data_IF_067152749545
#
_entry.id   IF_067152749545
#
_cell.length_a   1.000
_cell.length_b   1.000
_cell.length_c   1.000
_cell.angle_alpha   90.00
_cell.angle_beta   90.00
_cell.angle_gamma   90.00
#
_symmetry.space_group_name_H-M   'P 1'
#
loop_
_entity.id
_entity.type
_entity.pdbx_description
1 polymer ?
#
# COMPACT_ATOMS: atom_id res chain seq x y z
N UNK A 1 17.66 -0.23 16.17
CA UNK A 1 16.79 0.30 15.03
C UNK A 1 15.72 0.75 14.81
N UNK A 2 14.81 1.69 15.13
CA UNK A 2 13.54 2.10 14.82
C UNK A 2 12.92 1.84 13.33
N UNK A 3 12.14 1.11 13.23
CA UNK A 3 10.89 0.98 12.22
C UNK A 3 10.75 2.65 11.80
N UNK A 4 10.82 2.57 10.55
CA UNK A 4 10.16 3.96 9.69
C UNK A 4 8.88 4.57 10.09
N UNK A 5 8.59 5.77 10.96
CA UNK A 5 7.56 5.80 10.97
C UNK A 5 6.51 5.52 12.55
N UNK A 6 7.13 4.35 12.69
CA UNK A 6 6.55 3.48 14.02
C UNK A 6 6.07 4.47 15.52
N UNK A 7 6.40 5.44 15.43
CA UNK A 7 5.85 6.82 16.48
C UNK A 7 4.63 7.19 16.21
N UNK A 8 4.13 6.76 14.93
CA UNK A 8 2.67 7.42 14.23
C UNK A 8 1.63 5.89 13.87
N UNK A 9 1.77 5.20 14.03
CA UNK A 9 1.09 3.96 13.43
C UNK A 9 1.88 2.52 13.97
N UNK A 10 0.97 1.81 13.96
CA UNK A 10 1.46 0.02 14.80
C UNK A 10 2.33 -0.63 13.90
N UNK A 11 1.88 -0.51 12.44
CA UNK A 11 2.31 -1.52 11.19
C UNK A 11 2.89 -0.33 9.70
N UNK A 12 4.08 -0.50 9.59
CA UNK A 12 4.49 0.65 7.98
C UNK A 12 4.90 -0.81 6.76
N UNK A 13 4.39 -0.59 5.66
CA UNK A 13 4.38 -1.74 4.97
C UNK A 13 4.76 -0.75 3.18
N UNK A 14 5.63 -1.22 2.25
CA UNK A 14 6.02 -0.56 1.04
C UNK A 14 5.62 -1.81 0.74
N UNK A 15 4.67 -1.51 -0.80
CA UNK A 15 4.56 -2.04 -2.00
C UNK A 15 4.42 -1.45 -2.98
N UNK A 16 5.20 -2.26 -4.10
CA UNK A 16 5.22 -1.96 -5.59
C UNK A 16 4.10 -2.99 -6.23
N UNK A 17 3.90 -2.03 -6.69
CA UNK A 17 2.35 -2.48 -8.32
C UNK A 17 3.07 -2.34 -9.65
N UNK A 18 3.30 -3.09 -10.42
CA UNK A 18 3.59 -3.12 -11.86
C UNK A 18 2.38 -3.62 -12.95
N UNK A 19 1.60 -2.48 -13.30
CA UNK A 19 0.56 -3.15 -14.40
C UNK A 19 1.36 -3.56 -15.43
N UNK A 20 0.42 -3.85 -16.39
CA UNK A 20 0.84 -4.39 -17.71
C UNK A 20 -1.03 -4.43 -18.28
N UNK A 21 -0.70 -3.55 -19.87
CA UNK A 21 -1.72 -3.80 -20.75
C UNK A 21 -2.33 -5.20 -20.85
N UNK A 22 -0.89 -6.18 -21.44
CA UNK A 22 -1.65 -7.38 -21.57
C UNK A 22 -1.27 -8.61 -20.74
N UNK A 23 -1.70 -9.92 -20.76
CA UNK A 23 -2.06 -11.13 -19.71
C UNK A 23 -0.84 -11.59 -19.49
N UNK A 24 -0.14 -11.30 -18.04
CA UNK A 24 1.19 -12.00 -17.89
C UNK A 24 1.41 -13.65 -18.06
N UNK A 25 2.17 -14.39 -18.31
CA UNK A 25 2.34 -15.68 -17.97
C UNK A 25 1.87 -16.67 -17.05
N UNK A 26 1.52 -17.17 -17.07
CA UNK A 26 0.87 -17.99 -16.29
C UNK A 26 1.17 -19.79 -16.41
N UNK A 27 2.20 -19.82 -17.50
CA UNK A 27 2.52 -21.20 -17.82
C UNK A 27 3.16 -22.06 -16.76
N UNK A 28 3.45 -22.99 -15.81
CA UNK A 28 4.01 -23.80 -14.78
C UNK A 28 5.21 -23.33 -14.76
N UNK A 29 6.10 -23.86 -15.80
CA UNK A 29 7.19 -23.41 -15.70
C UNK A 29 8.28 -22.01 -15.34
N UNK A 30 7.24 -21.10 -16.18
CA UNK A 30 7.70 -19.40 -16.28
C UNK A 30 7.60 -18.85 -14.33
N UNK A 31 6.26 -19.53 -13.95
CA UNK A 31 5.63 -19.23 -12.77
C UNK A 31 6.70 -19.89 -11.83
N UNK A 32 6.89 -21.10 -11.79
CA UNK A 32 7.82 -21.84 -10.98
C UNK A 32 9.36 -21.00 -11.02
N UNK A 33 9.92 -21.04 -11.82
CA UNK A 33 11.37 -20.66 -12.26
C UNK A 33 11.39 -19.03 -11.74
N UNK A 34 10.41 -18.14 -11.82
CA UNK A 34 10.23 -16.65 -11.29
C UNK A 34 10.47 -16.78 -9.81
N UNK A 35 9.79 -17.65 -8.74
CA UNK A 35 9.53 -17.52 -7.23
C UNK A 35 10.28 -18.71 -7.03
N UNK A 36 10.93 -19.19 -7.66
CA UNK A 36 12.57 -20.27 -7.14
C UNK A 36 13.49 -19.17 -7.18
N UNK A 37 13.82 -18.50 -8.14
CA UNK A 37 14.76 -17.40 -8.25
C UNK A 37 15.06 -16.24 -6.80
N UNK A 38 13.33 -15.73 -6.77
CA UNK A 38 13.34 -15.31 -5.54
C UNK A 38 13.36 -15.80 -4.10
N UNK A 39 13.08 -17.49 -4.38
CA UNK A 39 12.97 -17.76 -2.83
C UNK A 39 14.47 -18.07 -2.52
N UNK A 40 15.25 -18.34 -3.46
CA UNK A 40 16.85 -18.15 -3.37
C UNK A 40 17.69 -16.98 -3.40
N UNK A 41 17.18 -15.86 -3.44
CA UNK A 41 17.76 -14.36 -2.98
C UNK A 41 16.84 -14.00 -1.74
N UNK A 42 16.03 -14.79 -1.11
CA UNK A 42 15.35 -14.34 0.10
C UNK A 42 14.80 -16.12 0.80
N UNK A 43 15.38 -16.76 1.12
CA UNK A 43 14.96 -17.88 1.68
C UNK A 43 13.93 -18.20 3.17
N UNK A 44 14.01 -16.86 3.28
CA UNK A 44 12.32 -17.11 4.00
C UNK A 44 10.78 -17.29 2.85
N UNK A 45 11.05 -16.72 1.79
CA UNK A 45 10.05 -16.72 0.92
C UNK A 45 9.91 -18.51 0.73
N UNK A 46 9.19 -18.82 1.57
CA UNK A 46 8.59 -20.44 1.20
C UNK A 46 7.44 -20.90 1.37
N UNK A 47 6.41 -19.94 1.58
CA UNK A 47 5.14 -20.18 1.44
C UNK A 47 4.40 -19.99 -0.14
N UNK A 48 4.30 -20.29 -1.08
CA UNK A 48 3.88 -20.62 -1.99
C UNK A 48 2.75 -20.97 -2.36
N UNK A 49 1.68 -20.04 -2.68
CA UNK A 49 0.05 -20.08 -2.38
C UNK A 49 -0.28 -20.18 -4.33
N UNK A 50 -1.54 -20.78 -4.39
CA UNK A 50 -2.31 -20.39 -5.46
C UNK A 50 -3.93 -19.88 -4.74
N UNK A 51 -3.91 -18.67 -5.12
CA UNK A 51 -4.90 -17.86 -4.87
C UNK A 51 -6.50 -18.63 -5.11
N UNK A 52 -7.93 -18.31 -4.35
CA UNK A 52 -8.80 -19.02 -5.32
C UNK A 52 -9.05 -18.55 -6.62
N UNK A 53 -8.57 -17.00 -7.42
CA UNK A 53 -8.67 -17.01 -8.32
C UNK A 53 -8.14 -17.26 -9.20
N UNK A 54 -8.61 -17.55 -10.77
CA UNK A 54 -7.51 -18.04 -11.98
C UNK A 54 -6.27 -17.17 -12.04
N UNK A 55 -5.61 -17.79 -12.19
CA UNK A 55 -4.08 -17.10 -12.45
C UNK A 55 -3.61 -15.72 -11.24
N UNK A 56 -3.59 -16.28 -10.09
CA UNK A 56 -3.08 -15.49 -9.32
C UNK A 56 -2.23 -16.30 -8.40
N UNK A 57 -1.05 -16.06 -8.38
CA UNK A 57 0.29 -17.10 -7.48
C UNK A 57 0.79 -15.95 -6.42
N UNK A 58 1.10 -16.37 -5.30
CA UNK A 58 1.42 -15.98 -4.40
C UNK A 58 3.08 -16.58 -4.03
N UNK A 59 3.95 -16.14 -3.62
CA UNK A 59 4.93 -16.80 -2.57
C UNK A 59 5.42 -15.87 -1.37
N UNK A 60 5.53 -16.00 -0.24
CA UNK A 60 5.58 -15.30 0.94
C UNK A 60 6.05 -15.65 2.52
N UNK A 61 6.73 -14.68 2.94
CA UNK A 61 7.84 -15.14 4.24
C UNK A 61 6.60 -15.80 4.70
N UNK A 62 6.76 -16.06 6.70
CA UNK A 62 5.72 -16.20 7.62
C UNK A 62 5.06 -14.83 8.40
N UNK A 63 3.28 -14.49 7.55
CA UNK A 63 2.52 -13.33 8.69
C UNK A 63 2.73 -13.26 9.81
N UNK A 64 2.94 -14.70 10.28
CA UNK A 64 3.00 -14.28 11.58
C UNK A 64 3.93 -13.58 12.33
N UNK A 65 5.12 -13.57 11.57
CA UNK A 65 6.47 -12.92 11.70
C UNK A 65 6.17 -11.40 12.11
N UNK A 66 6.82 -10.51 12.34
CA UNK A 66 6.61 -9.05 13.21
C UNK A 66 6.78 -8.31 11.69
N UNK A 67 8.20 -9.01 10.72
CA UNK A 67 8.14 -8.08 8.99
C UNK A 67 8.36 -9.33 8.54
N UNK A 68 7.56 -9.26 7.57
CA UNK A 68 7.63 -10.18 6.63
C UNK A 68 7.63 -9.70 4.88
N UNK A 69 8.31 -10.31 3.97
CA UNK A 69 8.03 -10.15 2.61
C UNK A 69 6.63 -11.02 1.82
N UNK A 70 6.41 -10.02 0.68
CA UNK A 70 5.15 -11.36 -0.03
C UNK A 70 5.64 -10.80 -1.70
N UNK A 71 5.42 -11.45 -2.56
CA UNK A 71 5.30 -11.16 -3.81
C UNK A 71 3.64 -11.92 -4.49
N UNK A 72 3.18 -11.67 -5.29
CA UNK A 72 1.91 -11.79 -6.02
C UNK A 72 2.13 -11.52 -7.52
N UNK A 73 2.05 -12.88 -8.61
CA UNK A 73 1.84 -12.67 -9.91
C UNK A 73 0.25 -12.88 -10.12
N UNK A 74 -0.31 -11.64 -10.71
CA UNK A 74 -1.99 -12.07 -11.22
C UNK A 74 -1.83 -11.47 -12.17
N UNK A 75 -3.10 -12.20 -13.30
CA UNK A 75 -3.11 -12.10 -14.86
C UNK A 75 -2.64 -10.92 -15.34
N UNK A 76 -2.69 -9.32 -15.01
CA UNK A 76 -2.19 -8.17 -15.43
C UNK A 76 -1.44 -7.47 -14.60
N UNK A 77 -0.87 -8.00 -13.44
CA UNK A 77 -0.26 -7.37 -12.11
C UNK A 77 0.95 -8.17 -11.73
N UNK A 78 1.87 -7.67 -11.60
CA UNK A 78 2.97 -8.15 -10.22
C UNK A 78 3.30 -7.31 -9.33
N UNK A 79 3.28 -7.73 -8.04
CA UNK A 79 2.82 -6.67 -6.90
C UNK A 79 4.11 -7.53 -6.25
N UNK A 80 4.79 -6.90 -5.11
CA UNK A 80 5.40 -7.31 -3.79
C UNK A 80 5.17 -6.27 -2.96
N UNK A 81 5.48 -6.74 -1.45
CA UNK A 81 5.52 -5.98 -0.67
C UNK A 81 6.34 -6.48 0.67
N UNK A 82 6.75 -5.38 1.65
CA UNK A 82 7.28 -5.67 2.96
C UNK A 82 7.16 -4.80 3.67
N UNK A 83 6.53 -5.89 4.80
CA UNK A 83 5.32 -5.35 6.08
C UNK A 83 7.18 -4.90 7.12
N UNK A 84 6.79 -3.95 7.66
CA UNK A 84 7.76 -3.46 8.95
C UNK A 84 9.53 -3.94 8.42
N UNK A 85 9.43 -3.31 7.47
CA UNK A 85 11.03 -3.39 6.77
C UNK A 85 11.84 -2.51 8.07
N UNK A 86 13.34 -3.14 8.84
CA UNK A 86 14.03 -2.57 9.46
C UNK A 86 14.04 -0.56 8.72
N UNK A 87 14.78 -0.84 7.60
CA UNK A 87 14.61 0.72 6.74
C UNK A 87 13.96 0.68 5.43
N UNK A 88 13.86 1.87 4.75
CA UNK A 88 13.03 1.96 2.94
C UNK A 88 14.22 0.90 2.43
N UNK A 89 15.40 1.16 2.66
CA UNK A 89 16.26 0.34 1.83
C UNK A 89 16.33 -0.90 1.66
N UNK A 90 16.02 -1.40 2.75
CA UNK A 90 15.34 -3.01 2.72
C UNK A 90 14.32 -3.46 2.27
N UNK A 91 13.69 -2.30 2.31
CA UNK A 91 12.14 -3.10 1.44
C UNK A 91 12.19 -2.97 -0.09
N UNK A 92 13.26 -1.97 -0.62
CA UNK A 92 13.81 -1.71 -1.89
C UNK A 92 14.58 -2.88 -2.50
N UNK A 93 14.90 -3.98 -2.06
CA UNK A 93 15.90 -5.17 -2.28
C UNK A 93 15.23 -6.19 -2.85
N UNK A 94 13.97 -5.98 -2.10
CA UNK A 94 12.77 -7.03 -3.13
C UNK A 94 12.23 -6.11 -4.51
N UNK A 95 11.55 -5.24 -4.02
CA UNK A 95 10.92 -4.76 -5.02
C UNK A 95 12.15 -4.93 -6.40
N UNK A 96 13.26 -3.85 -5.97
CA UNK A 96 14.40 -4.25 -7.41
C UNK A 96 14.91 -5.54 -7.94
N UNK A 97 14.45 -6.68 -7.09
CA UNK A 97 15.23 -8.13 -7.84
C UNK A 97 13.53 -8.20 -8.55
N UNK A 98 12.63 -7.70 -7.94
CA UNK A 98 11.26 -8.14 -8.69
C UNK A 98 10.72 -7.48 -10.21
N UNK A 99 11.66 -6.14 -9.80
CA UNK A 99 11.40 -5.15 -11.46
C UNK A 99 12.72 -5.71 -12.20
N UNK A 100 13.93 -6.26 -12.29
CA UNK A 100 15.20 -6.50 -12.53
C UNK A 100 14.68 -7.79 -13.15
N UNK A 101 13.86 -8.65 -13.14
CA UNK A 101 13.85 -9.85 -13.24
C UNK A 101 12.35 -10.24 -14.06
N UNK A 102 11.86 -8.94 -14.24
CA UNK A 102 10.11 -8.48 -14.63
C UNK A 102 10.35 -9.18 -16.14
N UNK A 103 11.09 -8.31 -16.82
CA UNK A 103 11.60 -8.11 -18.02
C UNK A 103 12.26 -9.81 -18.67
N UNK A 104 12.74 -10.47 -17.75
CA UNK A 104 13.65 -11.43 -18.60
C UNK A 104 13.03 -12.91 -17.95
N UNK A 105 11.97 -12.86 -17.33
CA UNK A 105 11.39 -14.38 -16.49
C UNK A 105 9.86 -14.05 -16.90
N UNK A 106 9.22 -12.85 -16.89
CA UNK A 106 7.65 -12.74 -17.28
C UNK A 106 7.31 -11.97 -18.76
N UNK A 107 8.70 -11.83 -19.34
CA UNK A 107 8.46 -11.48 -20.68
C UNK A 107 7.42 -9.80 -20.70
N UNK A 108 8.19 -9.03 -19.22
CA UNK A 108 7.08 -7.84 -19.40
C UNK A 108 8.12 -6.95 -20.34
N UNK A 109 7.38 -6.52 -21.34
CA UNK A 109 7.86 -5.67 -22.53
C UNK A 109 7.96 -3.73 -22.08
N UNK A 110 8.58 -3.24 -22.17
CA UNK A 110 8.72 -1.68 -21.82
C UNK A 110 7.23 -1.03 -22.65
N UNK A 111 6.82 -1.65 -23.52
CA UNK A 111 5.84 -1.17 -24.62
C UNK A 111 4.36 -1.44 -23.36
N UNK A 112 4.10 -2.46 -22.82
CA UNK A 112 3.01 -2.97 -22.40
C UNK A 112 2.82 -2.93 -21.15
N UNK A 113 3.40 -1.55 -20.85
CA UNK A 113 3.63 -0.85 -19.21
C UNK A 113 2.63 -0.17 -18.81
N UNK A 114 1.91 -0.57 -18.37
CA UNK A 114 0.46 0.78 -18.50
C UNK A 114 1.02 1.24 -16.82
N UNK A 115 1.46 1.04 -16.04
CA UNK A 115 1.72 1.98 -14.47
C UNK A 115 2.44 1.11 -13.37
N UNK A 116 3.72 1.63 -12.82
CA UNK A 116 3.97 1.67 -11.29
C UNK A 116 3.95 2.39 -10.23
N UNK A 117 3.63 1.59 -9.31
CA UNK A 117 3.42 2.74 -8.23
C UNK A 117 4.04 1.94 -7.22
N UNK A 118 4.14 2.71 -6.32
CA UNK A 118 5.21 2.32 -4.61
C UNK A 118 3.99 3.08 -3.90
N UNK A 119 3.53 2.00 -3.31
CA UNK A 119 2.35 2.56 -1.99
C UNK A 119 3.17 2.36 -0.30
N UNK A 120 2.78 3.42 0.31
CA UNK A 120 3.45 3.25 1.79
C UNK A 120 2.55 3.16 2.46
N UNK A 121 2.14 2.25 3.48
CA UNK A 121 0.49 1.84 4.38
C UNK A 121 0.75 1.62 5.71
N UNK A 122 0.23 2.77 6.35
CA UNK A 122 0.43 2.77 7.74
C UNK A 122 -1.10 2.25 8.15
N UNK A 123 -0.78 0.90 9.22
CA UNK A 123 -2.33 0.75 9.97
C UNK A 123 -1.98 1.12 11.48
N UNK A 124 -3.09 2.07 12.03
CA UNK A 124 -3.29 2.56 13.15
C UNK A 124 -4.48 1.58 13.97
N UNK A 125 -4.20 0.55 15.32
CA UNK A 125 -5.11 0.00 15.87
C UNK A 125 -6.14 1.26 16.65
N UNK A 126 -7.23 0.74 16.67
CA UNK A 126 -8.33 1.50 17.01
C UNK A 126 -9.40 0.25 17.71
N UNK A 127 -10.02 0.19 18.61
CA UNK A 127 -11.18 -0.67 18.84
C UNK A 127 -12.16 0.54 19.69
N UNK A 128 -12.94 0.93 17.85
CA UNK A 128 -13.42 2.31 18.16
C UNK A 128 -14.48 2.72 17.02
N UNK A 129 -14.96 3.22 17.01
CA UNK A 129 -15.68 4.13 15.64
C UNK A 129 -14.74 4.52 14.80
N UNK A 130 -14.32 4.13 13.96
CA UNK A 130 -13.06 4.55 13.34
C UNK A 130 -13.60 5.80 12.30
N UNK A 131 -14.64 5.79 11.84
CA UNK A 131 -15.26 6.74 10.93
C UNK A 131 -15.56 8.07 11.55
N UNK A 132 -15.44 7.79 12.87
CA UNK A 132 -16.22 9.13 14.10
C UNK A 132 -14.49 9.80 14.43
N UNK A 133 -13.56 8.43 14.28
CA UNK A 133 -11.98 9.21 14.68
C UNK A 133 -11.52 10.06 13.46
N UNK A 134 -11.82 9.34 12.17
CA UNK A 134 -10.88 9.70 11.04
C UNK A 134 -11.46 11.51 10.81
N UNK A 135 -12.96 11.77 10.83
CA UNK A 135 -13.71 12.62 10.82
C UNK A 135 -13.37 14.08 11.40
N UNK A 136 -12.85 13.71 12.62
CA UNK A 136 -13.11 14.31 14.10
C UNK A 136 -11.19 15.01 13.51
N UNK A 137 -10.49 13.75 13.71
CA UNK A 137 -9.13 14.18 13.25
C UNK A 137 -8.70 15.03 12.71
N UNK A 138 -9.27 14.70 10.67
CA UNK A 138 -8.75 15.34 9.74
C UNK A 138 -9.88 16.55 9.45
N UNK A 139 -10.89 16.47 9.73
CA UNK A 139 -11.94 17.54 8.73
C UNK A 139 -12.90 18.09 10.47
N UNK A 140 -11.84 18.55 11.29
CA UNK A 140 -12.94 19.52 12.62
C UNK A 140 -13.69 20.37 11.95
N UNK A 141 -13.17 21.32 10.51
CA UNK A 141 -13.88 22.59 9.94
C UNK A 141 -14.17 21.83 8.65
N UNK A 142 -14.80 21.27 8.39
CA UNK A 142 -14.86 21.07 6.75
C UNK A 142 -16.06 21.32 6.61
N UNK A 143 -16.57 21.47 5.52
CA UNK A 143 -18.31 21.29 5.24
C UNK A 143 -18.65 20.33 5.47
N UNK A 144 -18.11 18.78 4.86
CA UNK A 144 -18.53 17.78 5.10
C UNK A 144 -18.91 17.14 6.31
N UNK A 145 -18.23 17.77 7.62
CA UNK A 145 -18.96 17.59 8.58
C UNK A 145 -20.31 18.11 9.32
N UNK A 146 -21.22 18.86 8.47
CA UNK A 146 -22.18 19.88 9.02
C UNK A 146 -23.04 18.59 9.07
N UNK A 147 -23.39 17.10 8.77
CA UNK A 147 -24.05 16.34 8.95
C UNK A 147 -23.95 15.83 10.56
N UNK A 148 -22.69 16.22 10.80
CA UNK A 148 -22.18 15.59 12.49
C UNK A 148 -22.99 16.29 13.60
N UNK A 149 -23.81 17.48 13.14
CA UNK A 149 -24.33 18.59 14.02
C UNK A 149 -25.76 18.11 14.45
N UNK A 150 -26.31 16.98 13.45
CA UNK A 150 -27.46 16.26 13.56
C UNK A 150 -27.82 15.71 14.98
N UNK A 151 -29.04 16.05 15.38
CA UNK A 151 -29.20 14.81 17.06
C UNK A 151 -29.07 13.59 17.01
N UNK A 152 -27.95 13.05 16.96
CA UNK A 152 -28.18 11.50 17.08
C UNK A 152 -27.52 11.07 16.31
N UNK A 153 -26.87 12.32 15.33
CA UNK A 153 -25.94 11.47 13.87
C UNK A 153 -24.56 10.68 14.29
N UNK A 154 -24.13 9.94 13.73
CA UNK A 154 -22.78 9.01 14.03
C UNK A 154 -22.20 8.58 12.87
N UNK A 155 -21.08 9.25 12.49
CA UNK A 155 -20.18 8.63 11.49
C UNK A 155 -20.75 6.87 10.98
N UNK A 156 -20.58 6.56 10.58
CA UNK A 156 -20.78 5.66 9.77
C UNK A 156 -19.64 4.90 8.52
N UNK A 157 -19.14 5.53 7.56
CA UNK A 157 -18.62 5.79 6.27
C UNK A 157 -17.69 6.86 5.97
N UNK A 158 -16.90 7.18 7.07
CA UNK A 158 -16.18 8.19 6.63
C UNK A 158 -14.62 8.17 5.87
N UNK A 159 -14.38 7.61 4.89
CA UNK A 159 -13.23 7.57 3.82
C UNK A 159 -12.80 8.06 3.26
N UNK A 160 -11.89 9.22 3.44
CA UNK A 160 -11.71 10.55 2.66
C UNK A 160 -10.39 9.58 1.45
N UNK A 161 -10.40 9.87 0.25
CA UNK A 161 -9.31 9.24 -1.10
C UNK A 161 -9.21 10.78 -1.44
N UNK A 162 -7.83 11.67 -1.89
CA UNK A 162 -7.48 12.57 -2.73
C UNK A 162 -6.73 11.90 -3.58
N UNK A 163 -6.65 12.49 -5.04
CA UNK A 163 -5.77 12.03 -5.78
C UNK A 163 -4.91 13.22 -6.45
N UNK A 164 -4.15 13.71 -6.66
CA UNK A 164 -3.23 14.87 -7.57
C UNK A 164 -2.61 14.75 -8.52
N UNK A 165 -2.38 15.44 -9.13
CA UNK A 165 -1.55 15.30 -10.55
C UNK A 165 0.13 15.66 -9.96
N UNK A 166 0.77 15.44 -10.26
CA UNK A 166 2.45 15.57 -9.57
C UNK A 166 3.30 16.07 -11.11
N UNK A 167 2.97 16.08 -12.16
CA UNK A 167 3.07 16.48 -13.45
C UNK A 167 2.41 17.11 -14.30
N UNK A 168 2.34 17.53 -15.68
CA UNK A 168 1.70 18.37 -15.98
C UNK A 168 0.70 17.65 -17.24
N UNK A 169 1.52 16.46 -17.48
CA UNK A 169 0.64 15.56 -18.45
C UNK A 169 -0.27 14.68 -17.39
N UNK A 170 -0.17 14.96 -16.28
CA UNK A 170 -1.35 14.22 -15.04
C UNK A 170 -0.79 12.21 -15.03
N UNK A 171 0.35 12.29 -15.42
CA UNK A 171 0.58 10.75 -15.44
C UNK A 171 1.46 10.48 -14.36
N UNK A 172 2.08 11.25 -14.05
CA UNK A 172 2.69 10.91 -12.52
C UNK A 172 1.52 11.78 -11.20
N UNK A 173 1.25 10.92 -10.31
CA UNK A 173 -0.17 11.41 -9.74
C UNK A 173 0.50 10.97 -8.22
N UNK A 174 0.41 11.95 -6.60
CA UNK A 174 0.11 10.82 -6.05
C UNK A 174 -1.01 11.27 -5.13
N UNK A 175 -2.09 9.49 -4.53
CA UNK A 175 -2.73 9.29 -3.83
C UNK A 175 -3.04 9.47 -2.60
N UNK A 176 -4.34 9.93 -1.22
CA UNK A 176 -3.70 9.31 0.20
C UNK A 176 -5.33 9.07 -0.09
N UNK A 177 -5.41 7.92 0.22
CA UNK A 177 -6.91 6.90 0.97
C UNK A 177 -6.64 6.18 2.32
N UNK A 178 -7.86 7.04 3.05
CA UNK A 178 -7.86 6.39 4.66
C UNK A 178 -9.05 5.81 4.39
N UNK A 179 -8.69 4.16 4.84
CA UNK A 179 -9.59 3.11 4.90
C UNK A 179 -9.79 2.56 6.04
N UNK A 180 -11.55 3.04 6.60
CA UNK A 180 -12.23 2.36 8.19
C UNK A 180 -12.65 1.50 7.75
N UNK A 181 -12.85 -0.02 9.16
CA UNK A 181 -12.98 -1.02 9.15
C UNK A 181 -14.58 -1.59 10.31
N UNK A 182 -14.81 -0.03 10.88
CA UNK A 182 -16.48 -0.24 11.09
C UNK A 182 -17.58 -0.20 10.34
N UNK A 183 -17.94 -1.08 10.91
CA UNK A 183 -19.78 -0.86 10.15
C UNK A 183 -20.90 -0.56 11.31
N UNK A 184 -21.98 -0.14 10.40
CA UNK A 184 -23.53 0.28 11.12
C UNK A 184 -23.78 -0.71 12.45
N UNK A 185 -23.28 -2.27 12.65
CA UNK A 185 -23.52 -2.63 13.45
C UNK A 185 -23.19 -2.03 14.49
N UNK A 186 -21.90 -2.40 14.68
CA UNK A 186 -20.90 -2.11 15.65
C UNK A 186 -21.02 -0.26 15.99
N UNK A 187 -21.41 0.10 15.31
CA UNK A 187 -21.83 1.56 15.83
C UNK A 187 -23.11 1.62 16.35
N UNK A 188 -23.69 1.03 16.08
CA UNK A 188 -25.52 1.12 16.98
C UNK A 188 -25.07 -0.27 18.27
N UNK A 189 -24.13 -1.01 18.33
CA UNK A 189 -23.87 -1.99 19.50
C UNK A 189 -22.92 -1.28 20.62
N UNK A 190 -21.77 -0.85 19.90
CA UNK A 190 -20.48 -0.33 20.42
C UNK A 190 -19.83 -1.39 21.02
N UNK A 191 -19.81 -2.46 20.41
CA UNK A 191 -19.20 -3.18 20.54
C UNK A 191 -18.09 -3.57 18.74
N UNK A 192 -16.75 -2.79 19.13
CA UNK A 192 -16.09 -2.44 18.22
C UNK A 192 -15.00 -3.91 18.01
N UNK A 193 -14.96 -4.51 17.30
CA UNK A 193 -13.37 -5.13 16.91
C UNK A 193 -12.05 -4.93 16.84
N UNK A 194 -10.38 -5.21 17.36
CA UNK A 194 -9.69 -4.70 17.37
C UNK A 194 -8.94 -4.74 15.70
N UNK A 195 -9.50 -3.91 15.31
CA UNK A 195 -9.01 -3.68 13.78
C UNK A 195 -8.32 -2.72 13.31
N UNK A 196 -7.75 -2.30 13.03
CA UNK A 196 -6.76 -0.85 12.23
C UNK A 196 -7.30 0.37 11.53
N UNK A 197 -7.25 1.39 11.70
CA UNK A 197 -7.52 2.32 10.58
C UNK A 197 -6.61 2.39 9.30
N UNK A 198 -6.42 1.62 8.03
CA UNK A 198 -5.13 2.06 7.64
C UNK A 198 -5.39 3.63 6.23
N UNK A 199 -3.70 4.14 6.41
CA UNK A 199 -3.80 5.21 5.41
C UNK A 199 -3.00 4.73 4.65
N UNK A 200 -3.29 4.84 3.04
CA UNK A 200 -2.07 4.82 2.21
C UNK A 200 -2.18 5.54 1.20
N UNK A 201 -0.42 5.97 0.94
CA UNK A 201 0.44 6.82 0.53
C UNK A 201 0.65 6.57 -1.05
N UNK A 202 0.27 6.33 -2.42
CA UNK A 202 0.00 5.80 -3.39
C UNK A 202 0.86 7.02 -4.20
N UNK A 203 1.76 6.42 -4.98
CA UNK A 203 2.79 7.44 -5.61
C UNK A 203 2.74 6.55 -7.23
N UNK A 204 2.14 7.00 -8.37
CA UNK A 204 1.86 5.89 -9.44
C UNK A 204 2.68 6.99 -10.80
N UNK A 205 3.12 6.45 -11.57
CA UNK A 205 3.38 6.62 -13.17
C UNK A 205 2.76 5.81 -13.85
N UNK A 206 1.97 6.51 -14.40
CA UNK A 206 1.26 5.84 -16.03
C UNK A 206 1.97 6.48 -17.06
N UNK A 207 2.00 5.17 -18.33
CA UNK A 207 2.67 5.41 -19.41
C UNK A 207 1.21 5.30 -20.31
N UNK A 208 1.77 6.04 -21.40
CA UNK A 208 0.98 5.97 -22.93
C UNK A 208 2.21 5.81 -23.97
N UNK A 209 3.16 5.67 -23.34
CA UNK A 209 4.50 5.64 -24.17
C UNK A 209 5.95 4.61 -23.31
N UNK A 210 6.51 4.20 -24.37
CA UNK A 210 7.62 3.50 -23.75
C UNK A 210 8.16 3.90 -22.84
N UNK A 211 8.72 3.36 -21.32
CA UNK A 211 9.32 4.02 -20.69
C UNK A 211 11.06 4.09 -21.02
N UNK A 212 11.70 5.26 -20.74
CA UNK A 212 13.06 5.53 -21.04
C UNK A 212 14.05 4.98 -20.34
N UNK A 213 13.78 4.67 -18.79
CA UNK A 213 14.59 3.92 -17.67
C UNK A 213 14.36 2.86 -17.44
N UNK A 214 15.40 2.49 -16.98
CA UNK A 214 14.96 0.70 -16.17
C UNK A 214 13.65 1.06 -15.34
N UNK A 215 12.87 -0.42 -14.84
CA UNK A 215 12.26 -0.50 -14.09
C UNK A 215 12.75 0.35 -12.51
N UNK A 216 13.32 -0.77 -12.03
CA UNK A 216 14.22 -0.35 -11.08
C UNK A 216 14.76 1.40 -10.68
N UNK A 217 14.98 1.74 -11.93
CA UNK A 217 15.66 3.08 -11.43
C UNK A 217 14.20 3.94 -11.16
N UNK A 218 13.26 3.82 -12.38
CA UNK A 218 12.15 4.78 -12.17
C UNK A 218 11.76 4.50 -10.39
N UNK A 219 11.67 3.17 -10.40
CA UNK A 219 10.96 2.78 -8.82
C UNK A 219 11.60 3.56 -8.04
N UNK A 220 12.69 3.54 -7.76
CA UNK A 220 13.50 4.09 -7.06
C UNK A 220 13.25 5.84 -7.15
N UNK A 221 12.98 6.78 -7.92
CA UNK A 221 12.45 7.95 -8.35
C UNK A 221 11.22 7.83 -7.95
N UNK A 222 10.14 7.11 -7.68
CA UNK A 222 8.77 6.60 -7.34
C UNK A 222 9.20 7.18 -5.71
N UNK A 223 9.42 6.31 -5.25
CA UNK A 223 10.46 6.39 -3.64
C UNK A 223 10.63 7.37 -2.86
N UNK A 224 11.43 7.74 -3.95
CA UNK A 224 12.15 8.90 -3.24
C UNK A 224 11.12 10.30 -2.99
N UNK A 225 10.07 10.04 -3.90
CA UNK A 225 8.74 11.03 -4.12
C UNK A 225 7.49 10.67 -3.10
N UNK A 226 7.77 9.37 -2.95
CA UNK A 226 7.10 8.84 -1.95
C UNK A 226 7.63 9.38 -0.44
N UNK A 227 8.65 8.95 -0.06
CA UNK A 227 9.67 8.95 1.35
C UNK A 227 8.97 10.73 1.33
N UNK A 228 9.47 11.96 0.53
CA UNK A 228 9.56 13.45 0.62
C UNK A 228 8.39 13.99 1.15
N UNK A 229 7.05 13.01 -0.09
CA UNK A 229 5.90 13.41 0.39
C UNK A 229 5.12 12.78 1.93
N UNK A 230 5.57 11.93 2.33
CA UNK A 230 5.16 11.39 3.54
C UNK A 230 5.69 12.04 4.33
N UNK A 231 7.22 12.61 4.55
CA UNK A 231 7.61 12.76 5.50
C UNK A 231 6.71 14.65 5.72
N UNK A 232 6.87 15.30 4.59
CA UNK A 232 6.37 16.57 4.54
C UNK A 232 4.95 16.53 4.83
N UNK A 233 4.28 15.75 4.36
CA UNK A 233 2.43 16.17 4.69
C UNK A 233 1.84 14.76 5.27
N UNK A 234 2.02 13.36 4.74
CA UNK A 234 1.02 12.10 5.37
C UNK A 234 1.41 12.46 6.81
N UNK A 235 2.34 12.08 7.37
CA UNK A 235 3.30 12.02 8.49
C UNK A 235 2.50 13.04 9.41
N UNK A 236 2.81 14.38 9.03
CA UNK A 236 2.65 15.22 10.14
C UNK A 236 0.81 16.03 10.05
N UNK A 237 0.33 15.31 9.04
CA UNK A 237 -0.75 16.07 8.65
C UNK A 237 -2.07 14.74 8.42
N UNK A 238 -1.56 13.44 8.83
CA UNK A 238 -2.73 12.54 8.62
C UNK A 238 -2.17 11.54 9.78
N UNK A 239 -1.30 11.12 9.95
CA UNK A 239 -0.80 10.08 10.36
C UNK A 239 -1.12 10.43 12.16
N UNK A 240 -0.53 11.77 12.07
CA UNK A 240 -0.17 12.23 13.98
C UNK A 240 -1.78 12.87 14.24
N UNK A 241 -2.11 13.56 13.62
CA UNK A 241 -3.39 13.52 14.35
C UNK A 241 -4.47 12.32 14.61
N UNK A 242 -4.80 11.52 13.76
CA UNK A 242 -5.52 10.27 13.92
C UNK A 242 -4.98 9.80 15.08
N UNK A 243 -3.31 9.35 15.46
CA UNK A 243 -2.52 8.67 16.04
C UNK A 243 -2.73 9.68 17.79
N UNK A 244 -2.55 10.93 17.38
CA UNK A 244 -3.17 11.86 18.83
C UNK A 244 -4.56 11.75 18.94
N UNK A 245 -5.69 11.34 18.14
CA UNK A 245 -7.36 11.37 18.63
C UNK A 245 -7.25 9.60 19.07
N UNK A 246 -6.52 8.45 18.88
CA UNK A 246 -7.22 7.34 19.21
C UNK A 246 -6.08 6.99 20.29
N UNK A 247 -4.64 8.03 20.42
CA UNK A 247 -4.29 8.22 22.37
C UNK A 247 -4.84 9.06 23.27
N UNK A 248 -5.85 9.58 22.70
CA UNK A 248 -6.80 10.29 23.53
C UNK A 248 -7.89 9.91 23.74
N UNK A 249 -8.02 8.71 23.37
CA UNK A 249 -9.37 7.69 23.54
C UNK A 249 -8.79 6.06 24.20
N UNK A 250 -7.75 5.98 23.84
CA UNK A 250 -7.48 4.56 24.45
C UNK A 250 -6.61 4.67 26.30
#
# INVERSE_FOLDING_TARGET
MTQPYSTFCDDFYVNMRLGSQLALPHTRETVLHFFERLGKAFPGMTRFRKSGEPNEFSLEEDRTAPSYRWTSLEQKRLTSGHVNPASLDEALKLHSLVLDMAPHHLGISPIEIDYLDVLFGFDLSFSGNHDEIVAESLFPESPLTCLSEETGAKAVDFQPSVTVALSDDCRLQARIDVVTRTNSYQVRTGDYSDDAISVYLIVRRYWGDRPKESLEAMFAKLTEKADELCTTHVAQKILKPISAAIASRS
#
